data_IF_396352905035
#
_entry.id   IF_396352905035
#
_cell.length_a   1.000
_cell.length_b   1.000
_cell.length_c   1.000
_cell.angle_alpha   90.00
_cell.angle_beta   90.00
_cell.angle_gamma   90.00
#
_symmetry.space_group_name_H-M   'P 1'
#
loop_
_entity.id
_entity.type
_entity.pdbx_description
1 polymer ?
#
# COMPACT_ATOMS: atom_id res chain seq x y z
N UNK A 1 15.56 -2.66 -11.19
CA UNK A 1 14.33 -2.56 -10.97
C UNK A 1 13.57 -4.15 -10.26
N UNK A 2 12.61 -4.14 -10.43
CA UNK A 2 12.25 -5.87 -9.95
C UNK A 2 12.12 -6.83 -11.40
N UNK A 3 12.65 -8.42 -11.36
CA UNK A 3 12.23 -8.56 -12.08
C UNK A 3 10.86 -9.42 -12.47
N UNK A 4 10.76 -9.86 -13.24
CA UNK A 4 9.02 -10.11 -13.30
C UNK A 4 8.62 -11.81 -12.00
N UNK A 5 7.59 -11.21 -11.77
CA UNK A 5 7.08 -12.02 -10.06
C UNK A 5 7.85 -11.77 -9.40
N UNK A 6 8.63 -10.13 -9.26
CA UNK A 6 8.97 -10.03 -7.76
C UNK A 6 8.06 -9.07 -7.18
N UNK A 7 8.24 -9.46 -5.25
CA UNK A 7 7.23 -9.14 -4.53
C UNK A 7 7.44 -7.70 -4.08
N UNK A 8 6.76 -6.79 -3.80
CA UNK A 8 6.82 -5.38 -3.32
C UNK A 8 5.65 -5.85 -1.59
N UNK A 9 6.51 -5.15 -0.66
CA UNK A 9 6.11 -4.90 1.00
C UNK A 9 6.13 -3.28 0.74
N UNK A 10 5.53 -2.57 1.24
CA UNK A 10 5.21 -1.16 1.78
C UNK A 10 4.65 -0.88 2.99
N UNK A 11 5.00 -0.12 3.68
CA UNK A 11 4.59 0.34 4.54
C UNK A 11 4.02 1.62 4.63
N UNK A 12 2.98 1.97 4.83
CA UNK A 12 2.23 3.16 4.75
C UNK A 12 1.13 3.83 6.34
N UNK A 13 2.25 4.51 6.79
CA UNK A 13 1.54 5.36 7.74
C UNK A 13 0.32 5.67 8.03
N UNK A 14 -0.23 6.60 6.53
CA UNK A 14 -1.82 7.39 6.41
C UNK A 14 -2.51 6.38 5.13
N UNK A 15 -3.54 6.88 4.93
CA UNK A 15 -4.81 6.30 3.79
C UNK A 15 -4.00 7.01 2.60
N UNK A 16 -4.39 8.16 3.05
CA UNK A 16 -3.43 9.05 1.75
C UNK A 16 -2.18 8.75 0.94
N UNK A 17 -1.20 8.15 1.41
CA UNK A 17 -0.19 7.57 1.08
C UNK A 17 -0.30 6.33 0.63
N UNK A 18 -1.18 5.44 0.95
CA UNK A 18 -1.53 4.29 0.49
C UNK A 18 -2.40 4.34 -0.81
N UNK A 19 -3.21 5.09 -0.73
CA UNK A 19 -4.18 5.58 -2.23
C UNK A 19 -2.80 5.90 -3.00
N UNK A 20 -2.21 6.65 -3.00
CA UNK A 20 -1.10 7.09 -3.94
C UNK A 20 -0.47 6.05 -4.44
N UNK A 21 0.06 5.26 -3.70
CA UNK A 21 0.79 3.72 -3.69
C UNK A 21 0.20 2.79 -4.29
N UNK A 22 -1.07 2.65 -4.01
CA UNK A 22 -1.67 1.68 -5.21
C UNK A 22 -1.85 1.97 -6.34
N UNK A 23 -2.21 3.47 -6.89
CA UNK A 23 -2.24 4.22 -8.02
C UNK A 23 -1.11 4.04 -8.51
N UNK A 24 -0.10 4.46 -8.46
CA UNK A 24 1.33 4.05 -8.82
C UNK A 24 1.56 2.52 -9.06
N UNK A 25 1.59 1.70 -8.20
CA UNK A 25 1.57 0.43 -8.36
C UNK A 25 1.01 -0.53 -9.70
N UNK A 26 -0.41 0.21 -9.87
CA UNK A 26 -1.41 -0.27 -10.93
C UNK A 26 -0.99 0.61 -12.69
N UNK A 27 -0.45 1.76 -12.36
CA UNK A 27 0.40 2.61 -13.45
C UNK A 27 1.38 1.92 -14.07
N UNK A 28 2.46 0.99 -12.88
CA UNK A 28 3.44 0.38 -13.05
C UNK A 28 3.79 -0.84 -13.19
N UNK A 29 1.96 -1.63 -13.34
CA UNK A 29 2.09 -3.26 -14.14
C UNK A 29 2.45 -3.83 -12.86
N UNK A 30 2.10 -3.52 -11.66
CA UNK A 30 1.64 -4.50 -10.60
C UNK A 30 0.50 -5.23 -10.70
N UNK A 31 0.31 -6.67 -9.86
CA UNK A 31 -1.25 -7.05 -10.32
C UNK A 31 -0.71 -7.76 -8.26
N UNK A 32 -1.62 -8.57 -7.92
CA UNK A 32 -1.67 -8.92 -6.78
C UNK A 32 -1.59 -8.03 -5.45
N UNK A 33 -2.08 -6.66 -6.27
CA UNK A 33 -2.25 -5.51 -4.71
C UNK A 33 -3.59 -5.61 -3.51
N UNK A 34 -2.67 -5.89 -2.42
CA UNK A 34 -3.44 -6.12 -1.39
C UNK A 34 -2.85 -5.32 -0.27
N UNK A 35 -4.31 -4.55 0.30
CA UNK A 35 -3.31 -3.36 1.41
C UNK A 35 -4.47 -4.15 2.60
N UNK A 36 -4.08 -4.09 3.74
CA UNK A 36 -4.39 -4.57 4.83
C UNK A 36 -3.50 -3.70 6.03
N UNK A 37 -4.81 -3.98 7.21
CA UNK A 37 -4.43 -3.06 8.58
C UNK A 37 -4.52 -4.35 9.35
N UNK A 38 -3.01 -4.57 10.78
CA UNK A 38 -3.63 -4.86 11.43
C UNK A 38 -4.13 -4.40 12.95
N UNK A 39 -5.40 -4.47 13.78
CA UNK A 39 -5.39 -4.23 14.86
C UNK A 39 -4.86 -5.06 15.67
N UNK A 40 -3.98 -4.90 16.71
CA UNK A 40 -3.39 -5.66 17.56
C UNK A 40 -4.04 -5.17 18.84
N UNK A 41 -4.77 -6.32 19.87
CA UNK A 41 -5.68 -6.17 20.92
C UNK A 41 -5.31 -6.75 21.96
N UNK A 42 -4.27 -6.11 23.26
CA UNK A 42 -4.51 -7.14 24.31
C UNK A 42 -5.17 -7.40 24.94
N UNK A 43 -5.51 -9.05 25.11
CA UNK A 43 -6.51 -9.61 25.60
C UNK A 43 -6.25 -9.57 27.68
N UNK A 44 -6.61 -8.98 28.55
CA UNK A 44 -6.51 -9.23 29.90
C UNK A 44 -7.80 -10.77 30.34
N UNK A 45 -6.77 -11.93 30.04
CA UNK A 45 -7.14 -13.55 30.14
C UNK A 45 -7.35 -13.81 31.58
N UNK A 46 -8.38 -13.75 32.34
CA UNK A 46 -8.78 -14.26 33.32
C UNK A 46 -9.86 -14.63 33.82
N UNK A 47 -10.07 -15.90 34.54
CA UNK A 47 -11.34 -16.79 34.68
C UNK A 47 -12.27 -15.68 35.34
N UNK A 48 -13.62 -15.67 35.20
CA UNK A 48 -14.76 -14.80 34.91
C UNK A 48 -14.26 -13.28 34.83
N UNK A 49 -13.62 -12.64 34.06
CA UNK A 49 -13.03 -11.29 34.00
C UNK A 49 -12.30 -10.92 32.53
N UNK A 50 -12.44 -12.19 32.03
CA UNK A 50 -11.45 -11.93 30.56
C UNK A 50 -12.44 -10.72 29.77
N UNK A 51 -11.70 -9.43 29.27
CA UNK A 51 -11.82 -8.70 28.70
C UNK A 51 -10.88 -8.30 27.52
N UNK A 52 -10.79 -7.33 26.85
CA UNK A 52 -9.94 -5.85 26.23
C UNK A 52 -9.17 -5.44 27.41
N UNK A 53 -7.88 -4.96 27.17
CA UNK A 53 -7.17 -4.12 27.93
C UNK A 53 -7.67 -2.68 27.68
N UNK A 54 -7.69 -1.80 28.74
CA UNK A 54 -8.83 -0.60 28.77
C UNK A 54 -7.92 0.30 27.80
N UNK A 55 -6.46 0.48 27.91
CA UNK A 55 -5.71 1.32 26.89
C UNK A 55 -5.94 -0.21 25.38
N UNK A 56 -6.10 0.33 24.49
CA UNK A 56 -5.80 -0.03 22.77
C UNK A 56 -4.80 0.70 22.12
N UNK A 57 -4.72 0.24 21.06
CA UNK A 57 -4.27 0.87 19.76
C UNK A 57 -5.00 0.78 18.98
N UNK A 58 -5.19 2.35 18.26
CA UNK A 58 -6.58 2.89 17.30
C UNK A 58 -6.24 2.42 15.99
N UNK A 59 -4.96 2.73 16.02
CA UNK A 59 -4.19 2.41 14.01
C UNK A 59 -2.57 2.33 14.95
N UNK A 60 -1.65 1.19 13.88
CA UNK A 60 -0.84 0.84 13.58
C UNK A 60 0.28 1.59 12.37
N UNK A 61 -0.19 0.38 10.84
CA UNK A 61 0.21 1.25 9.97
C UNK A 61 -0.38 0.58 8.65
N UNK A 62 -0.99 0.89 7.42
CA UNK A 62 -0.77 -0.24 6.23
C UNK A 62 0.08 -0.80 5.71
N UNK A 63 0.11 -2.16 5.53
CA UNK A 63 0.88 -2.83 4.43
C UNK A 63 0.48 -3.00 3.28
N UNK A 64 0.79 -2.77 2.19
CA UNK A 64 0.71 -2.85 1.40
C UNK A 64 1.63 -4.22 0.25
N UNK A 65 0.84 -4.99 -0.58
CA UNK A 65 1.69 -6.29 -1.07
C UNK A 65 1.55 -5.80 -2.39
N UNK A 66 2.32 -6.35 -3.13
CA UNK A 66 1.93 -6.71 -4.58
C UNK A 66 2.80 -7.26 -5.29
N UNK A 67 2.85 -7.76 -6.55
CA UNK A 67 4.00 -8.28 -7.29
C UNK A 67 4.44 -7.53 -9.11
N UNK A 68 5.52 -7.61 -9.15
CA UNK A 68 5.69 -7.15 -10.45
C UNK A 68 5.37 -7.97 -11.53
N UNK A 69 4.72 -7.70 -12.39
CA UNK A 69 3.95 -7.99 -13.76
C UNK A 69 4.53 -7.87 -14.47
N UNK A 70 4.33 -8.07 -16.77
CA UNK A 70 4.54 -7.34 -17.34
C UNK A 70 3.57 -7.76 -18.23
N UNK A 71 2.66 -6.71 -18.17
CA UNK A 71 1.93 -6.90 -19.55
C UNK A 71 2.26 -6.35 -20.18
N UNK A 72 2.17 -6.83 -22.28
CA UNK A 72 2.58 -6.29 -23.00
C UNK A 72 2.03 -4.99 -23.43
N UNK A 73 2.33 -4.22 -22.73
CA UNK A 73 1.37 -2.80 -23.23
C UNK A 73 2.77 -2.35 -23.75
N UNK A 74 1.54 -1.77 -25.00
CA UNK A 74 2.76 -0.67 -25.96
C UNK A 74 3.60 0.61 -25.23
N UNK A 75 4.30 1.31 -25.52
CA UNK A 75 4.82 1.76 -24.59
C UNK A 75 4.38 3.52 -24.15
N UNK A 76 3.92 3.65 -23.44
CA UNK A 76 3.32 5.28 -23.62
C UNK A 76 3.99 6.21 -23.71
N UNK A 77 3.32 7.05 -25.33
CA UNK A 77 4.34 7.93 -25.87
C UNK A 77 4.36 9.52 -24.31
N UNK A 78 5.36 9.29 -24.16
CA UNK A 78 5.88 10.49 -23.00
C UNK A 78 5.11 11.46 -23.90
N UNK A 79 3.87 12.25 -23.20
CA UNK A 79 3.49 13.62 -23.62
C UNK A 79 5.03 14.76 -23.56
N UNK A 80 5.67 15.23 -23.97
CA UNK A 80 6.52 16.03 -23.49
C UNK A 80 5.59 17.34 -23.25
N UNK A 81 5.82 18.15 -22.08
CA UNK A 81 5.54 19.40 -21.34
C UNK A 81 5.96 20.51 -22.18
N UNK A 82 5.34 20.95 -23.50
CA UNK A 82 5.30 22.38 -23.82
C UNK A 82 5.47 23.53 -22.42
N UNK A 83 6.80 23.84 -22.32
CA UNK A 83 7.31 24.96 -21.67
C UNK A 83 6.09 25.81 -21.89
N UNK A 84 5.29 26.32 -21.01
CA UNK A 84 4.35 27.53 -21.37
C UNK A 84 6.06 28.46 -21.11
N UNK A 85 6.05 29.35 -21.92
CA UNK A 85 6.91 30.94 -22.23
C UNK A 85 6.00 31.70 -21.70
N UNK A 86 5.72 32.42 -20.30
CA UNK A 86 5.02 33.24 -20.11
C UNK A 86 5.66 34.51 -20.61
N UNK A 87 4.93 35.53 -21.20
CA UNK A 87 5.23 36.83 -21.44
C UNK A 87 5.78 37.73 -20.20
#
# INVERSE_FOLDING_TARGET
>A
MLKGSGAIVSICPTMNQLEKLVSTLVQNEFTDIECSENILRTIEAREGKTRHSFQGIGHTTYLCFARKAFFDKKPKKRKKKSSAKKP
#
